data_IF_123436976882
#
_entry.id   IF_123436976882
#
_cell.length_a   1.000
_cell.length_b   1.000
_cell.length_c   1.000
_cell.angle_alpha   90.00
_cell.angle_beta   90.00
_cell.angle_gamma   90.00
#
_symmetry.space_group_name_H-M   'P 1'
#
loop_
_entity.id
_entity.type
_entity.pdbx_description
1 polymer ?
#
# COMPACT_ATOMS: atom_id res chain seq x y z
N UNK A 1 -62.49 65.58 9.50
CA UNK A 1 -61.71 65.50 8.04
C UNK A 1 -61.06 64.49 7.73
N UNK A 2 -62.11 63.57 7.50
CA UNK A 2 -62.08 62.56 6.46
C UNK A 2 -61.17 62.01 5.24
N UNK A 3 -61.39 60.86 5.45
CA UNK A 3 -60.43 60.28 4.33
C UNK A 3 -60.55 59.01 4.61
N UNK A 4 -61.76 57.87 4.04
CA UNK A 4 -61.77 57.09 3.66
C UNK A 4 -60.76 56.39 2.85
N UNK A 5 -60.19 55.13 2.82
CA UNK A 5 -59.91 54.38 1.60
C UNK A 5 -60.18 53.07 1.70
N UNK A 6 -61.03 52.33 0.66
CA UNK A 6 -61.33 50.90 0.63
C UNK A 6 -60.11 49.97 0.24
N UNK A 7 -60.39 48.87 0.93
CA UNK A 7 -59.70 47.70 0.20
C UNK A 7 -60.18 47.31 -1.05
N UNK A 8 -59.19 46.72 -1.58
CA UNK A 8 -59.57 45.87 -2.78
C UNK A 8 -59.43 44.13 -2.33
N UNK A 9 -60.33 43.91 -3.05
CA UNK A 9 -60.56 42.34 -2.51
C UNK A 9 -59.10 41.57 -3.58
N UNK A 10 -59.40 40.37 -2.46
CA UNK A 10 -58.47 39.13 -2.59
C UNK A 10 -59.14 38.41 -3.62
N UNK A 11 -58.61 38.29 -4.64
CA UNK A 11 -59.24 37.07 -6.08
C UNK A 11 -57.97 35.29 -5.48
N UNK A 12 -58.59 34.24 -4.49
CA UNK A 12 -58.33 33.46 -4.22
C UNK A 12 -57.47 32.73 -6.02
N UNK A 13 -56.55 32.73 -6.47
CA UNK A 13 -56.09 31.71 -7.31
C UNK A 13 -55.93 30.13 -6.81
N UNK A 14 -56.76 29.39 -6.96
CA UNK A 14 -56.23 27.62 -6.73
C UNK A 14 -55.32 27.06 -7.84
N UNK A 15 -54.41 26.79 -7.31
CA UNK A 15 -53.35 26.19 -7.91
C UNK A 15 -53.48 24.95 -7.64
N UNK A 16 -54.00 24.02 -8.21
CA UNK A 16 -54.15 22.51 -8.75
C UNK A 16 -52.82 22.22 -8.80
N UNK A 17 -51.83 21.48 -7.85
CA UNK A 17 -50.39 20.93 -8.55
C UNK A 17 -51.22 19.18 -8.56
N UNK A 18 -50.89 18.61 -9.79
CA UNK A 18 -50.86 17.58 -10.35
C UNK A 18 -49.69 17.22 -10.31
N UNK A 19 -49.22 15.86 -9.33
CA UNK A 19 -48.48 15.34 -8.85
C UNK A 19 -48.32 14.46 -10.23
N UNK A 20 -47.40 14.28 -11.14
CA UNK A 20 -47.01 13.60 -11.64
C UNK A 20 -46.05 11.93 -10.94
N UNK A 21 -47.21 11.34 -10.35
CA UNK A 21 -46.07 9.88 -9.88
C UNK A 21 -45.41 9.36 -11.23
N UNK A 22 -44.05 9.60 -11.35
CA UNK A 22 -43.40 8.97 -12.44
C UNK A 22 -43.00 7.13 -12.08
N UNK A 23 -43.65 6.13 -12.09
CA UNK A 23 -43.02 4.56 -12.14
C UNK A 23 -42.18 4.66 -12.54
N UNK A 24 -40.97 4.40 -12.36
CA UNK A 24 -39.85 4.33 -12.58
C UNK A 24 -40.01 2.93 -12.83
N UNK A 25 -39.82 2.44 -14.32
CA UNK A 25 -39.85 0.65 -14.59
C UNK A 25 -38.28 0.37 -14.15
N UNK A 26 -38.10 0.15 -13.49
CA UNK A 26 -36.81 -0.53 -13.03
C UNK A 26 -36.58 -1.81 -14.47
N UNK A 27 -35.69 -1.92 -15.11
CA UNK A 27 -35.15 -2.74 -16.06
C UNK A 27 -34.63 -3.95 -15.68
N UNK A 28 -34.41 -5.07 -16.41
CA UNK A 28 -33.62 -6.04 -15.87
C UNK A 28 -32.31 -5.28 -16.52
N UNK A 29 -30.84 -5.18 -15.04
CA UNK A 29 -30.25 -5.01 -14.94
C UNK A 29 -29.33 -6.30 -15.37
N UNK A 30 -28.88 -5.79 -16.68
CA UNK A 30 -28.12 -6.93 -17.68
C UNK A 30 -26.75 -6.54 -16.78
N UNK A 31 -26.18 -7.49 -15.98
CA UNK A 31 -24.37 -7.23 -15.73
C UNK A 31 -23.84 -7.60 -17.15
N UNK A 32 -23.01 -6.71 -17.54
CA UNK A 32 -22.06 -7.10 -18.51
C UNK A 32 -21.57 -8.13 -18.52
N UNK A 33 -21.03 -9.09 -19.39
CA UNK A 33 -20.55 -10.28 -18.86
C UNK A 33 -19.42 -9.71 -18.69
N UNK A 34 -18.17 -9.94 -17.75
CA UNK A 34 -16.77 -9.75 -16.90
C UNK A 34 -15.82 -9.79 -17.99
N UNK A 35 -15.52 -9.22 -18.60
CA UNK A 35 -13.93 -8.80 -19.54
C UNK A 35 -13.48 -10.17 -19.43
N UNK A 36 -13.18 -11.07 -20.04
CA UNK A 36 -12.58 -12.08 -20.08
C UNK A 36 -11.16 -12.19 -19.36
N UNK A 37 -10.70 -11.89 -18.15
CA UNK A 37 -9.41 -12.35 -17.27
C UNK A 37 -7.97 -12.59 -18.57
N UNK A 38 -7.49 -11.24 -18.52
CA UNK A 38 -6.31 -11.24 -19.18
C UNK A 38 -5.42 -12.21 -19.02
N UNK A 39 -5.01 -12.95 -20.32
CA UNK A 39 -3.55 -14.06 -19.75
C UNK A 39 -2.52 -13.68 -19.15
N UNK A 40 -2.23 -14.39 -18.13
CA UNK A 40 -1.03 -13.83 -17.33
C UNK A 40 0.41 -13.48 -18.28
N UNK A 41 1.02 -12.44 -18.01
CA UNK A 41 2.04 -12.56 -18.88
C UNK A 41 3.54 -13.71 -18.32
N UNK A 42 4.17 -13.88 -19.28
CA UNK A 42 5.18 -14.96 -19.01
C UNK A 42 5.84 -15.06 -17.29
N UNK A 43 5.67 -13.52 -17.12
CA UNK A 43 6.51 -13.13 -15.64
C UNK A 43 5.70 -13.32 -14.80
N UNK A 44 4.34 -13.13 -15.03
CA UNK A 44 3.32 -13.49 -13.94
C UNK A 44 3.55 -14.79 -13.71
N UNK A 45 3.61 -15.82 -14.89
CA UNK A 45 3.30 -17.30 -14.85
C UNK A 45 4.58 -17.54 -14.31
N UNK A 46 5.58 -17.13 -14.07
CA UNK A 46 7.10 -17.51 -13.38
C UNK A 46 7.12 -17.43 -11.70
N UNK A 47 7.15 -16.35 -11.55
CA UNK A 47 6.62 -15.55 -10.33
C UNK A 47 5.66 -16.42 -9.61
N UNK A 48 4.65 -16.60 -10.12
CA UNK A 48 3.28 -17.86 -9.34
C UNK A 48 3.99 -19.16 -9.33
N UNK A 49 4.49 -19.42 -10.16
CA UNK A 49 5.01 -21.01 -9.86
C UNK A 49 6.33 -21.18 -8.61
N UNK A 50 7.14 -19.95 -9.05
CA UNK A 50 7.96 -19.65 -7.89
C UNK A 50 7.55 -19.68 -6.59
N UNK A 51 6.69 -18.72 -6.43
CA UNK A 51 6.24 -18.46 -4.93
C UNK A 51 5.22 -19.87 -4.21
N UNK A 52 4.69 -20.17 -5.47
CA UNK A 52 3.87 -21.74 -5.00
C UNK A 52 4.64 -22.95 -4.42
N UNK A 53 5.65 -22.56 -5.02
CA UNK A 53 6.69 -24.02 -5.14
C UNK A 53 7.17 -23.41 -4.05
N UNK A 54 8.05 -22.98 -3.63
CA UNK A 54 8.32 -22.20 -2.17
C UNK A 54 7.64 -21.58 -0.94
N UNK A 55 6.76 -21.76 -1.49
CA UNK A 55 5.37 -21.12 -0.14
C UNK A 55 5.63 -21.93 1.26
N UNK A 56 5.64 -23.07 1.03
CA UNK A 56 6.78 -24.12 2.47
C UNK A 56 7.77 -23.98 2.55
N UNK A 57 8.77 -23.25 1.97
CA UNK A 57 10.57 -23.55 2.09
C UNK A 57 10.77 -22.62 2.80
N UNK A 58 10.24 -21.52 2.54
CA UNK A 58 10.57 -20.07 3.22
C UNK A 58 10.89 -20.16 4.55
N UNK A 59 12.50 -19.91 5.17
CA UNK A 59 13.01 -20.00 6.58
C UNK A 59 13.23 -18.51 7.41
N UNK A 60 13.53 -18.71 8.31
CA UNK A 60 13.90 -17.30 9.26
C UNK A 60 13.05 -16.32 9.06
N UNK A 61 13.91 -15.02 8.66
CA UNK A 61 13.49 -13.68 8.77
C UNK A 61 12.54 -13.63 7.51
N UNK A 62 11.67 -14.62 6.67
CA UNK A 62 10.78 -14.05 5.76
C UNK A 62 9.26 -13.74 6.19
N UNK A 63 8.63 -12.76 5.60
CA UNK A 63 7.19 -12.44 5.80
C UNK A 63 6.27 -13.68 5.04
N UNK A 64 5.17 -13.69 5.86
CA UNK A 64 4.22 -14.95 5.59
C UNK A 64 3.76 -14.91 4.34
N UNK A 65 3.56 -15.78 3.00
CA UNK A 65 3.10 -15.74 2.14
C UNK A 65 1.71 -14.69 2.13
N UNK A 66 0.74 -14.54 2.96
CA UNK A 66 0.32 -13.68 2.92
C UNK A 66 0.08 -11.93 3.46
N UNK A 67 1.57 -11.93 3.74
CA UNK A 67 1.49 -10.75 3.76
C UNK A 67 2.72 -9.84 2.72
N UNK A 68 3.07 -11.13 2.05
CA UNK A 68 3.84 -10.96 0.50
C UNK A 68 2.57 -10.52 -0.07
N UNK A 69 1.38 -10.77 -0.33
CA UNK A 69 0.57 -10.68 -0.98
C UNK A 69 -0.38 -9.59 -0.70
N UNK A 70 -0.43 -8.99 0.38
CA UNK A 70 -0.99 -7.65 1.28
C UNK A 70 -0.17 -6.14 0.04
N UNK A 71 1.41 -6.98 0.14
CA UNK A 71 2.14 -5.95 0.04
C UNK A 71 2.31 -5.48 -1.39
N UNK A 72 2.05 -6.33 -2.36
CA UNK A 72 1.76 -6.54 -3.92
C UNK A 72 0.33 -6.06 -3.89
N UNK A 73 -0.56 -5.74 -3.25
CA UNK A 73 -2.18 -5.73 -3.47
C UNK A 73 -1.81 -4.31 -2.66
N UNK A 74 -1.18 -3.54 -2.32
CA UNK A 74 -0.82 -2.22 -1.69
C UNK A 74 -0.10 -1.27 -3.04
N UNK A 75 1.37 -2.08 -3.60
CA UNK A 75 1.98 -1.46 -4.55
C UNK A 75 1.20 -1.13 -5.94
N UNK A 76 0.08 -2.09 -6.39
CA UNK A 76 -1.21 -1.85 -7.34
C UNK A 76 -2.14 -1.25 -7.50
N UNK A 77 -2.25 -1.03 -6.32
CA UNK A 77 -3.32 0.04 -5.78
C UNK A 77 -2.73 1.05 -5.29
N UNK A 78 -1.95 1.43 -5.42
CA UNK A 78 -0.76 3.03 -4.76
C UNK A 78 -0.44 3.24 -6.32
N UNK A 79 -0.44 2.62 -7.27
CA UNK A 79 0.42 2.86 -8.53
C UNK A 79 1.82 3.07 -8.20
N UNK A 80 2.74 2.03 -7.14
CA UNK A 80 3.69 2.97 -6.77
C UNK A 80 5.09 2.03 -7.63
N UNK A 81 5.87 2.95 -7.45
CA UNK A 81 6.96 3.26 -8.45
C UNK A 81 8.58 3.26 -7.91
N UNK A 82 8.73 4.09 -6.84
CA UNK A 82 9.93 4.04 -5.95
C UNK A 82 9.92 3.39 -4.60
N UNK A 83 10.06 2.35 -5.00
CA UNK A 83 10.00 0.97 -3.31
C UNK A 83 10.66 0.74 -2.62
N UNK A 84 11.50 2.04 -1.67
CA UNK A 84 12.31 0.94 -0.85
C UNK A 84 11.51 -0.07 0.06
N UNK A 85 12.76 -1.12 0.85
CA UNK A 85 12.20 -1.80 1.54
C UNK A 85 14.02 -2.27 2.12
N UNK A 86 13.37 -2.50 3.74
CA UNK A 86 14.69 -2.22 4.39
C UNK A 86 14.17 -3.68 5.28
N UNK A 87 15.38 -4.45 5.38
CA UNK A 87 15.33 -5.66 5.81
C UNK A 87 14.95 -6.90 4.16
N UNK A 88 16.12 -7.61 3.98
CA UNK A 88 15.93 -8.33 2.40
C UNK A 88 15.16 -9.61 2.45
N UNK A 89 16.26 -10.14 3.53
CA UNK A 89 16.36 -11.36 4.44
C UNK A 89 16.54 -12.18 3.09
N UNK A 90 16.00 -13.31 2.93
CA UNK A 90 16.34 -14.23 1.40
C UNK A 90 15.26 -14.16 0.28
N UNK A 91 14.37 -12.87 0.25
CA UNK A 91 14.03 -12.13 -0.48
C UNK A 91 12.28 -12.25 -0.86
N UNK A 92 11.69 -12.93 -0.10
CA UNK A 92 10.33 -13.15 -0.11
C UNK A 92 9.44 -12.18 -0.15
N UNK A 93 9.63 -11.07 0.35
CA UNK A 93 9.02 -9.67 0.52
C UNK A 93 9.08 -8.46 -0.84
N UNK A 94 10.86 -8.61 -1.09
CA UNK A 94 11.00 -8.03 -1.96
C UNK A 94 10.16 -9.18 -3.76
N UNK A 95 10.48 -10.03 -3.74
CA UNK A 95 9.80 -10.64 -4.48
C UNK A 95 8.36 -10.30 -5.08
N UNK A 96 7.70 -9.98 -4.35
CA UNK A 96 6.20 -10.07 -4.01
C UNK A 96 6.09 -8.13 -4.44
N UNK A 97 6.81 -7.53 -3.95
CA UNK A 97 7.08 -5.54 -4.34
C UNK A 97 7.52 -5.84 -5.61
N UNK A 98 8.96 -6.54 -6.33
CA UNK A 98 9.20 -6.41 -7.14
C UNK A 98 8.26 -6.74 -8.59
N UNK A 99 7.86 -8.04 -8.26
CA UNK A 99 6.09 -8.34 -9.36
C UNK A 99 5.31 -7.17 -9.68
N UNK A 100 4.69 -6.89 -8.21
CA UNK A 100 3.96 -5.36 -8.65
C UNK A 100 4.67 -4.57 -9.27
N UNK A 101 5.93 -4.22 -9.16
CA UNK A 101 6.26 -2.67 -9.26
C UNK A 101 6.77 -3.34 -11.12
N UNK A 102 6.76 -4.41 -11.37
CA UNK A 102 6.59 -4.91 -12.68
C UNK A 102 5.35 -4.07 -13.67
N UNK A 103 3.77 -3.98 -12.59
CA UNK A 103 3.07 -3.84 -13.41
C UNK A 103 3.12 -2.13 -13.25
N UNK A 104 3.76 -1.45 -12.70
CA UNK A 104 3.59 -0.31 -12.05
C UNK A 104 4.78 0.94 -12.83
N UNK A 105 5.60 -0.10 -13.90
CA UNK A 105 6.55 0.18 -14.32
C UNK A 105 7.84 0.85 -13.73
N UNK A 106 7.50 0.12 -11.98
CA UNK A 106 8.30 1.04 -11.13
C UNK A 106 9.60 0.13 -10.43
N UNK A 107 10.24 0.45 -9.20
CA UNK A 107 11.47 -0.36 -9.18
C UNK A 107 11.58 -0.75 -7.56
N UNK A 108 12.34 -2.35 -6.61
CA UNK A 108 12.31 -2.08 -5.90
C UNK A 108 14.05 -1.47 -5.29
N UNK A 109 14.26 -0.94 -4.63
CA UNK A 109 15.19 -0.58 -4.00
C UNK A 109 15.51 -1.28 -2.28
N UNK A 110 16.20 -2.35 -2.05
CA UNK A 110 16.12 -3.32 -1.38
C UNK A 110 17.83 -3.42 -0.49
N UNK A 111 17.82 -3.52 1.02
CA UNK A 111 18.65 -3.55 1.44
C UNK A 111 18.80 -4.98 2.72
N UNK A 112 20.15 -5.51 2.18
CA UNK A 112 20.37 -6.54 3.91
C UNK A 112 21.21 -6.16 3.96
N UNK A 113 21.76 -6.78 5.64
CA UNK A 113 23.31 -6.64 6.28
C UNK A 113 23.78 -7.96 6.08
N UNK A 114 22.91 -9.15 5.97
CA UNK A 114 23.71 -10.43 6.10
C UNK A 114 24.11 -10.86 4.69
N UNK A 115 25.51 -10.56 4.12
CA UNK A 115 25.89 -11.66 3.23
C UNK A 115 25.31 -12.94 2.51
N UNK A 116 25.32 -13.77 3.61
CA UNK A 116 24.59 -14.96 2.92
C UNK A 116 23.05 -14.83 2.74
N UNK A 117 22.19 -14.07 2.91
CA UNK A 117 20.80 -13.76 3.12
C UNK A 117 21.21 -13.41 1.42
N UNK A 118 21.95 -12.16 1.89
CA UNK A 118 22.21 -10.70 0.18
C UNK A 118 21.67 -12.13 -0.68
N UNK A 119 23.06 -12.82 -0.94
CA UNK A 119 23.59 -14.15 -1.37
C UNK A 119 22.48 -14.64 -2.07
N UNK A 120 21.60 -15.72 -1.28
CA UNK A 120 20.80 -16.20 -1.49
C UNK A 120 19.22 -15.31 -2.42
N UNK A 121 19.17 -14.53 -1.74
CA UNK A 121 18.30 -13.07 -1.99
C UNK A 121 17.97 -13.01 -3.58
N UNK A 122 19.76 -12.82 -4.30
CA UNK A 122 19.86 -12.51 -5.83
C UNK A 122 19.68 -13.56 -6.51
N UNK A 123 19.38 -14.67 -6.15
CA UNK A 123 19.52 -16.03 -6.62
C UNK A 123 18.20 -16.43 -6.88
N UNK A 124 17.30 -16.15 -5.44
CA UNK A 124 15.53 -16.05 -5.58
C UNK A 124 15.06 -14.98 -6.70
N UNK A 125 15.50 -13.82 -6.80
CA UNK A 125 15.23 -13.04 -7.69
C UNK A 125 15.45 -13.04 -9.34
N UNK A 126 16.63 -14.31 -9.23
CA UNK A 126 16.58 -14.93 -10.78
C UNK A 126 15.76 -15.52 -11.33
N UNK A 127 15.96 -16.67 -10.22
CA UNK A 127 14.74 -17.69 -10.64
C UNK A 127 13.32 -17.51 -10.40
N UNK A 128 12.95 -16.11 -10.15
CA UNK A 128 11.13 -15.85 -9.86
C UNK A 128 11.45 -14.77 -11.25
N UNK A 129 12.44 -14.68 -11.86
CA UNK A 129 12.45 -13.37 -13.40
C UNK A 129 12.37 -12.16 -12.58
N UNK A 130 12.40 -11.53 -11.34
CA UNK A 130 12.08 -9.92 -11.08
C UNK A 130 13.23 -9.50 -10.73
N UNK A 131 14.41 -10.05 -11.28
CA UNK A 131 15.67 -9.30 -10.74
C UNK A 131 15.71 -8.52 -11.39
N UNK A 132 15.38 -8.23 -13.01
CA UNK A 132 15.26 -6.37 -13.62
C UNK A 132 15.23 -5.64 -13.22
N UNK A 133 13.83 -5.68 -11.76
CA UNK A 133 12.54 -4.28 -10.87
C UNK A 133 13.61 -4.71 -9.46
N UNK A 134 14.85 -4.83 -9.80
CA UNK A 134 15.91 -4.53 -8.39
C UNK A 134 16.49 -4.46 -8.38
N UNK A 135 17.00 -3.22 -7.22
CA UNK A 135 18.11 -2.60 -7.28
C UNK A 135 18.59 -2.99 -5.30
N UNK A 136 19.36 -4.24 -5.32
CA UNK A 136 19.58 -4.53 -3.85
C UNK A 136 21.10 -4.15 -3.54
N UNK A 137 21.06 -4.24 -2.49
CA UNK A 137 22.48 -3.45 -1.74
C UNK A 137 22.90 -4.34 -0.24
N UNK A 138 23.72 -4.70 -0.36
CA UNK A 138 24.79 -5.33 0.76
C UNK A 138 25.13 -4.09 2.02
N UNK A 139 24.17 -3.96 2.43
CA UNK A 139 24.69 -3.08 3.30
C UNK A 139 24.17 -2.91 4.93
N UNK A 140 24.79 -1.99 5.55
CA UNK A 140 23.72 -1.55 7.04
C UNK A 140 22.89 -0.41 6.55
N UNK A 141 21.79 -0.93 6.85
CA UNK A 141 20.40 0.02 6.64
C UNK A 141 20.71 1.64 7.53
N UNK A 142 20.86 1.04 8.92
CA UNK A 142 21.59 2.52 9.61
C UNK A 142 22.06 3.58 8.92
N UNK A 143 23.02 3.31 8.19
CA UNK A 143 24.24 4.30 7.15
C UNK A 143 23.22 4.53 6.40
N UNK A 144 23.06 3.50 5.32
CA UNK A 144 22.66 3.67 3.71
C UNK A 144 21.41 4.33 3.65
N UNK A 145 20.33 3.99 4.83
CA UNK A 145 18.91 5.37 4.40
C UNK A 145 18.96 6.40 4.85
N UNK A 146 20.12 7.11 5.47
CA UNK A 146 20.39 8.52 5.57
C UNK A 146 20.55 8.96 4.07
N UNK A 147 21.25 8.50 3.77
CA UNK A 147 22.15 8.62 2.46
C UNK A 147 21.43 8.84 1.42
N UNK A 148 19.99 7.46 1.06
CA UNK A 148 19.42 7.43 0.07
C UNK A 148 18.48 9.00 -0.59
N UNK A 149 18.49 9.23 -1.73
CA UNK A 149 17.67 10.29 -1.74
C UNK A 149 16.33 9.27 -2.56
N UNK A 150 15.04 10.35 -1.98
CA UNK A 150 13.62 10.06 -2.20
C UNK A 150 13.49 10.57 -3.83
N UNK A 151 11.96 10.95 -4.18
CA UNK A 151 11.10 10.50 -3.21
C UNK A 151 11.01 9.07 -3.35
N UNK A 152 10.29 8.47 -2.03
CA UNK A 152 9.98 7.15 -2.08
C UNK A 152 8.57 7.30 -2.42
N UNK A 153 7.66 6.64 -2.72
CA UNK A 153 6.10 6.33 -2.83
C UNK A 153 5.83 5.20 -2.13
N UNK A 154 6.92 4.32 -2.12
CA UNK A 154 6.46 3.07 -0.84
C UNK A 154 7.43 2.49 -0.18
N UNK A 155 7.19 2.91 1.19
CA UNK A 155 8.04 2.10 2.03
C UNK A 155 7.93 0.90 2.85
N UNK A 156 8.73 -0.03 2.90
CA UNK A 156 8.74 -1.23 3.61
C UNK A 156 9.45 -1.66 4.47
N UNK A 157 9.05 -1.44 5.73
CA UNK A 157 10.06 -1.73 7.17
C UNK A 157 10.03 -2.94 7.84
N UNK A 158 10.87 -4.01 7.44
CA UNK A 158 10.87 -5.38 8.18
C UNK A 158 12.38 -5.77 8.63
N UNK A 159 12.99 -4.96 9.26
CA UNK A 159 14.90 -5.31 9.98
C UNK A 159 14.27 -5.09 11.23
N UNK A 160 15.53 -4.75 11.95
CA UNK A 160 15.87 -4.52 13.44
C UNK A 160 14.81 -3.53 14.21
N UNK A 161 13.83 -4.22 15.04
CA UNK A 161 12.64 -3.43 15.76
C UNK A 161 13.05 -2.38 16.71
N UNK A 162 13.74 -2.26 16.96
CA UNK A 162 14.47 -0.90 17.62
C UNK A 162 15.08 -0.36 17.14
N UNK A 163 14.96 -0.20 15.76
CA UNK A 163 15.28 1.18 14.66
C UNK A 163 14.54 1.89 14.12
N UNK A 164 13.28 1.02 14.04
CA UNK A 164 11.68 1.38 13.50
C UNK A 164 11.52 3.02 13.27
N UNK A 165 11.54 3.06 14.57
CA UNK A 165 11.21 4.63 14.71
C UNK A 165 12.51 5.93 14.51
N UNK A 166 13.75 5.18 14.12
CA UNK A 166 14.87 6.20 13.84
C UNK A 166 14.55 5.79 11.83
N UNK A 167 14.29 4.84 11.38
CA UNK A 167 14.21 4.44 10.01
C UNK A 167 12.55 5.65 9.61
N UNK A 168 11.90 5.59 10.63
CA UNK A 168 10.59 6.31 9.93
C UNK A 168 11.31 8.00 9.94
N UNK A 169 11.72 8.35 11.32
CA UNK A 169 12.05 9.66 10.86
C UNK A 169 12.98 9.76 9.88
N UNK A 170 13.98 9.20 9.65
CA UNK A 170 15.35 9.30 8.44
C UNK A 170 14.09 9.46 6.95
N UNK A 171 12.79 8.90 6.51
CA UNK A 171 12.58 8.61 5.48
C UNK A 171 11.04 9.27 5.49
N UNK A 172 10.55 9.67 6.51
CA UNK A 172 9.33 10.30 6.08
C UNK A 172 9.45 12.04 5.38
N UNK A 173 10.43 12.74 5.70
CA UNK A 173 10.61 13.59 4.83
C UNK A 173 11.00 13.22 3.47
N UNK A 174 11.41 11.70 2.73
CA UNK A 174 11.58 11.70 1.97
C UNK A 174 10.58 11.17 1.07
N UNK A 175 9.37 10.88 2.09
CA UNK A 175 8.05 9.59 1.23
C UNK A 175 7.17 11.24 0.56
N UNK A 176 7.21 10.59 -0.88
CA UNK A 176 5.87 11.56 -1.80
C UNK A 176 4.79 11.28 -0.54
N UNK A 177 4.22 12.81 -1.37
CA UNK A 177 2.08 12.70 -0.99
C UNK A 177 1.67 11.88 -1.67
N UNK A 178 0.79 11.35 -0.80
CA UNK A 178 -0.03 10.08 -1.25
C UNK A 178 0.87 9.06 -1.08
N UNK A 179 2.25 8.90 -0.78
CA UNK A 179 2.99 7.73 -0.50
C UNK A 179 2.91 7.00 0.52
N UNK A 180 3.20 6.20 1.45
CA UNK A 180 3.28 5.00 2.13
C UNK A 180 4.46 4.36 2.91
N UNK A 181 4.45 4.66 4.33
CA UNK A 181 5.49 4.41 5.36
C UNK A 181 4.34 2.59 5.42
N UNK A 182 5.18 1.50 5.45
CA UNK A 182 4.85 0.24 5.97
C UNK A 182 5.86 -0.47 6.53
N UNK A 183 5.14 -1.00 7.83
CA UNK A 183 5.99 -1.74 8.99
C UNK A 183 5.60 -3.16 9.59
N UNK A 184 6.06 -4.30 9.32
CA UNK A 184 5.94 -5.49 9.64
C UNK A 184 5.68 -5.58 11.15
N UNK A 185 5.22 -6.89 12.03
CA UNK A 185 4.81 -7.34 13.00
C UNK A 185 4.48 -5.81 13.97
N UNK A 186 3.61 -5.08 13.51
CA UNK A 186 2.69 -4.52 13.91
C UNK A 186 1.60 -4.71 15.46
N UNK A 187 1.62 -6.24 15.14
CA UNK A 187 0.76 -6.71 16.31
C UNK A 187 1.87 -7.57 17.22
N UNK A 188 2.87 -7.62 17.32
CA UNK A 188 4.04 -8.84 17.54
C UNK A 188 4.91 -8.38 18.25
N UNK A 189 5.66 -6.97 17.79
CA UNK A 189 7.04 -5.88 17.93
C UNK A 189 7.54 -6.70 18.88
N UNK A 190 6.66 -6.15 19.98
CA UNK A 190 7.11 -5.70 21.31
C UNK A 190 7.30 -3.82 21.34
N UNK A 191 7.98 -3.46 22.71
CA UNK A 191 8.06 -2.29 22.67
C UNK A 191 8.44 -1.03 22.18
N UNK A 192 9.38 -1.46 21.50
CA UNK A 192 10.23 -0.84 20.10
C UNK A 192 8.96 -0.59 19.30
N UNK A 193 8.25 -1.59 18.40
CA UNK A 193 7.45 -1.56 17.72
C UNK A 193 6.29 -0.52 18.01
N UNK A 194 5.66 -0.60 19.82
CA UNK A 194 4.51 0.14 20.07
C UNK A 194 5.21 1.39 19.87
N UNK A 195 6.62 1.85 20.50
CA UNK A 195 6.57 3.52 20.77
C UNK A 195 6.65 4.04 18.99
N UNK A 196 7.40 3.46 18.15
CA UNK A 196 7.08 3.66 17.00
C UNK A 196 5.47 3.95 16.53
N UNK A 197 4.93 2.99 16.57
CA UNK A 197 2.86 3.17 16.36
C UNK A 197 2.79 3.92 16.96
N UNK A 198 2.74 4.71 18.30
CA UNK A 198 2.64 5.71 19.00
C UNK A 198 3.19 7.13 18.41
N UNK A 199 4.38 7.06 17.86
CA UNK A 199 4.54 8.11 17.45
C UNK A 199 4.18 8.21 15.64
N UNK A 200 3.78 7.12 15.03
CA UNK A 200 3.43 7.83 13.46
C UNK A 200 1.98 8.06 13.81
N UNK A 201 1.34 6.96 14.37
CA UNK A 201 0.11 7.48 14.63
C UNK A 201 -0.63 8.84 15.45
N UNK A 202 0.33 9.35 16.05
CA UNK A 202 0.67 11.10 16.64
C UNK A 202 0.81 11.90 15.53
N UNK A 203 1.68 11.44 14.17
CA UNK A 203 2.00 12.10 12.96
C UNK A 203 0.76 12.64 11.83
N UNK A 204 0.40 13.97 12.26
CA UNK A 204 -0.53 14.26 11.57
C UNK A 204 -0.41 14.16 10.09
N UNK A 205 0.95 14.50 9.30
CA UNK A 205 0.97 14.10 8.46
C UNK A 205 1.10 12.73 7.69
N UNK A 206 0.79 12.16 8.44
CA UNK A 206 0.50 10.46 7.72
C UNK A 206 -1.09 10.01 8.77
N UNK A 207 -1.60 9.28 7.71
CA UNK A 207 -3.18 8.39 8.31
C UNK A 207 -2.62 6.65 8.29
N UNK A 208 -2.70 6.23 9.18
CA UNK A 208 -1.88 5.30 10.21
C UNK A 208 -3.36 4.44 10.07
N UNK A 209 -3.16 3.19 9.35
CA UNK A 209 -3.97 2.15 9.96
C UNK A 209 -3.18 0.39 9.96
N UNK A 210 -3.51 -0.18 10.41
CA UNK A 210 -3.13 -1.59 10.99
C UNK A 210 -3.97 -2.67 10.03
N UNK A 211 -2.90 -3.38 9.15
CA UNK A 211 -3.79 -4.70 8.94
C UNK A 211 -3.21 -5.89 9.73
N UNK A 212 -4.60 -6.73 9.51
CA UNK A 212 -4.70 -7.42 10.92
C UNK A 212 -4.84 -9.15 10.37
N UNK A 213 -5.16 -8.93 8.70
CA UNK A 213 -5.06 -9.97 8.10
C UNK A 213 -4.24 -11.43 8.31
N UNK A 214 -2.87 -10.78 8.32
CA UNK A 214 -2.11 -11.96 9.08
C UNK A 214 -1.64 -11.78 10.64
N UNK A 215 -0.95 -12.83 11.27
CA UNK A 215 -1.37 -12.88 12.55
C UNK A 215 -0.34 -11.71 13.15
N UNK A 216 0.63 -11.52 12.21
CA UNK A 216 1.96 -10.50 12.78
C UNK A 216 1.55 -8.89 12.59
N UNK A 217 0.52 -9.06 11.55
CA UNK A 217 -0.18 -7.72 11.50
C UNK A 217 1.39 -6.61 10.54
N UNK A 218 0.66 -5.37 9.87
CA UNK A 218 1.21 -4.42 9.33
C UNK A 218 0.81 -3.15 9.41
N UNK A 219 1.47 -2.02 9.77
CA UNK A 219 1.02 -0.55 9.76
C UNK A 219 1.01 -0.03 8.54
N UNK A 220 0.00 0.26 7.93
CA UNK A 220 0.21 1.07 6.95
C UNK A 220 -0.20 2.50 7.40
N UNK A 221 0.99 3.73 6.92
CA UNK A 221 0.88 5.01 7.29
C UNK A 221 0.76 5.14 5.84
N UNK A 222 0.34 6.59 5.37
CA UNK A 222 0.03 7.15 4.61
C UNK A 222 0.00 8.60 4.19
N UNK A 223 1.25 8.91 3.55
CA UNK A 223 1.63 10.97 3.98
C UNK A 223 0.15 11.15 3.47
N UNK A 224 -0.65 12.37 4.06
CA UNK A 224 -1.44 13.09 3.66
C UNK A 224 -1.31 14.01 2.71
N UNK A 225 -1.79 14.45 1.38
CA UNK A 225 -1.10 15.13 0.02
C UNK A 225 -2.17 16.51 0.81
N UNK A 226 -1.01 17.49 0.74
CA UNK A 226 -1.22 18.80 0.90
C UNK A 226 -1.85 19.75 0.08
#
# INVERSE_FOLDING_TARGET
MTGLFREPAAYSIAVLIFSLLSLSTIGPVYSEPSAPLAKPSHLDAQVSRFLNDARHSWRGWNVPYKDGKILYDLVIKGKFKHILEIGTSTGHSTIWLAWAASKTGGKVTTIEIDRDRYTTALENFRKSGVAPYIDAHLADAHDLVRSLKGPFDFVFCDADKNWYLQYFIDLAPKISDGGCYTAHNALQGGRDVEVFLDYIKGDARFRTTIERGSGEGMSISCKIAE
#
